data_IF_400708497247
#
_entry.id   IF_400708497247
#
_cell.length_a   1.000
_cell.length_b   1.000
_cell.length_c   1.000
_cell.angle_alpha   90.00
_cell.angle_beta   90.00
_cell.angle_gamma   90.00
#
_symmetry.space_group_name_H-M   'P 1'
#
loop_
_entity.id
_entity.type
_entity.pdbx_description
1 polymer ?
#
# COMPACT_ATOMS: atom_id res chain seq x y z
N UNK A 1 -18.74 2.88 27.28
CA UNK A 1 -17.16 2.30 27.56
C UNK A 1 -15.82 1.78 27.28
N UNK A 2 -15.28 2.16 26.27
CA UNK A 2 -13.74 1.64 25.45
C UNK A 2 -12.76 1.14 26.77
N UNK A 3 -12.84 1.78 28.11
CA UNK A 3 -11.90 2.05 28.52
C UNK A 3 -11.39 0.17 29.53
N UNK A 4 -10.30 0.00 28.91
CA UNK A 4 -9.80 -1.37 29.17
C UNK A 4 -9.98 -2.34 28.28
N UNK A 5 -10.40 -1.85 27.13
CA UNK A 5 -10.54 -3.23 25.99
C UNK A 5 -9.40 -2.67 24.94
N UNK A 6 -9.38 -4.23 24.22
CA UNK A 6 -7.95 -4.01 23.57
C UNK A 6 -8.40 -5.53 22.19
N UNK A 7 -7.76 -5.29 21.26
CA UNK A 7 -7.88 -6.12 20.09
C UNK A 7 -6.75 -7.37 20.65
N UNK A 8 -7.00 -8.21 21.09
CA UNK A 8 -6.41 -9.66 21.53
C UNK A 8 -6.06 -10.64 19.84
N UNK A 9 -5.05 -11.61 19.85
CA UNK A 9 -4.78 -12.53 18.97
C UNK A 9 -4.34 -13.63 20.09
N UNK A 10 -5.44 -14.69 20.06
CA UNK A 10 -4.97 -15.87 21.34
C UNK A 10 -4.60 -15.58 22.63
N UNK A 11 -5.35 -14.11 22.76
CA UNK A 11 -5.31 -13.63 24.26
C UNK A 11 -4.87 -12.73 24.74
N UNK A 12 -3.44 -12.59 23.69
CA UNK A 12 -2.65 -11.66 23.48
C UNK A 12 -2.28 -10.35 23.18
N UNK A 13 -2.59 -9.00 23.34
CA UNK A 13 -2.61 -7.85 22.43
C UNK A 13 -2.11 -7.51 21.23
N UNK A 14 -2.81 -7.73 20.50
CA UNK A 14 -2.19 -7.03 19.02
C UNK A 14 -1.08 -6.01 18.73
N UNK A 15 -0.13 -5.85 17.69
CA UNK A 15 0.22 -4.73 17.06
C UNK A 15 -0.93 -4.21 15.88
N UNK A 16 -1.43 -3.61 16.29
CA UNK A 16 -2.65 -2.76 15.78
C UNK A 16 -2.14 -2.05 15.20
N UNK A 17 -1.73 -2.29 13.35
CA UNK A 17 -1.17 -1.33 12.55
C UNK A 17 -2.61 -0.88 11.79
N UNK A 18 -2.40 0.44 11.35
CA UNK A 18 -3.54 1.16 10.05
C UNK A 18 -2.45 1.82 9.34
N UNK A 19 -3.39 2.41 8.31
CA UNK A 19 -2.83 3.11 6.94
C UNK A 19 -4.21 3.86 6.68
N UNK A 20 -4.17 5.35 5.61
CA UNK A 20 -4.88 6.06 5.54
C UNK A 20 -6.12 5.19 4.66
N UNK A 21 -5.50 4.97 3.51
CA UNK A 21 -6.29 4.38 2.36
C UNK A 21 -5.77 3.18 2.11
N UNK A 22 -6.42 1.53 1.44
CA UNK A 22 -5.66 1.19 0.97
C UNK A 22 -6.21 1.05 -0.80
N UNK A 23 -5.40 0.20 -1.38
CA UNK A 23 -5.74 0.11 -2.99
C UNK A 23 -7.57 -0.36 -2.97
N UNK A 24 -8.49 -0.68 -2.12
CA UNK A 24 -9.49 -1.46 -2.35
C UNK A 24 -9.24 -2.94 -1.64
N UNK A 25 -7.94 -3.04 -1.31
CA UNK A 25 -7.81 -4.88 -0.61
C UNK A 25 -6.18 -4.20 0.33
N UNK A 26 -6.39 -4.57 1.30
CA UNK A 26 -5.12 -4.52 2.65
C UNK A 26 -4.14 -5.37 2.07
N UNK A 27 -3.17 -5.22 2.90
CA UNK A 27 -2.12 -6.29 2.55
C UNK A 27 -1.84 -6.65 3.44
N UNK A 28 -0.99 -8.75 2.99
CA UNK A 28 -0.80 -9.74 4.28
C UNK A 28 0.79 -8.87 4.45
N UNK A 29 1.31 -8.61 5.77
CA UNK A 29 2.36 -8.46 6.20
C UNK A 29 3.68 -9.63 5.90
N UNK A 30 3.35 -10.34 5.60
CA UNK A 30 4.15 -11.11 5.02
C UNK A 30 4.80 -10.66 3.69
N UNK A 31 3.96 -9.96 3.10
CA UNK A 31 4.64 -9.76 1.50
C UNK A 31 5.24 -8.18 1.82
N UNK A 32 4.69 -7.42 2.63
CA UNK A 32 5.09 -6.02 2.45
C UNK A 32 6.11 -5.99 3.35
N UNK A 33 6.45 -6.85 4.78
CA UNK A 33 7.81 -6.93 5.62
C UNK A 33 8.73 -7.73 6.17
N UNK A 34 8.19 -9.10 5.15
CA UNK A 34 8.80 -10.21 5.01
C UNK A 34 8.53 -10.99 6.31
N UNK A 35 7.66 -10.39 7.22
CA UNK A 35 7.72 -11.28 8.71
C UNK A 35 5.65 -11.43 8.76
N UNK A 36 5.76 -13.04 9.21
CA UNK A 36 4.28 -13.07 9.11
C UNK A 36 3.75 -12.66 10.46
N UNK A 37 2.63 -12.37 10.83
CA UNK A 37 1.72 -11.48 11.83
C UNK A 37 0.39 -12.24 11.23
N UNK A 38 -0.03 -13.19 12.08
CA UNK A 38 -1.18 -14.31 11.59
C UNK A 38 -2.75 -13.16 11.66
N UNK A 39 -2.77 -12.25 12.38
CA UNK A 39 -3.57 -11.29 12.15
C UNK A 39 -3.34 -10.38 11.19
N UNK A 40 -2.72 -10.16 10.45
CA UNK A 40 -2.54 -9.25 9.42
C UNK A 40 -2.51 -9.81 8.07
N UNK A 41 -3.43 -10.36 8.13
CA UNK A 41 -3.43 -10.63 6.52
C UNK A 41 -4.74 -9.43 5.08
N UNK A 42 -4.02 -9.91 4.02
CA UNK A 42 -5.33 -9.61 3.32
C UNK A 42 -6.14 -9.28 3.32
N UNK A 43 -7.21 -8.23 3.46
CA UNK A 43 -9.12 -8.17 3.56
C UNK A 43 -9.76 -6.98 2.67
N UNK A 44 -10.51 -7.55 2.00
CA UNK A 44 -11.47 -6.44 0.95
C UNK A 44 -11.99 -4.83 1.44
N UNK A 45 -11.50 -3.97 1.01
CA UNK A 45 -11.44 -2.79 1.58
C UNK A 45 -12.34 -1.82 0.80
N UNK A 46 -13.39 -2.49 -0.38
CA UNK A 46 -13.86 -1.70 -1.43
C UNK A 46 -14.51 -0.21 -0.94
N UNK A 47 -14.70 0.21 0.00
CA UNK A 47 -15.17 1.40 0.23
C UNK A 47 -13.77 2.44 0.42
N UNK A 48 -12.97 2.56 0.34
CA UNK A 48 -11.46 3.00 -0.21
C UNK A 48 -11.76 3.21 -1.40
N UNK A 49 -11.57 2.90 -2.62
CA UNK A 49 -12.05 3.83 -3.53
C UNK A 49 -13.55 4.56 -4.09
N UNK A 50 -13.92 4.84 -2.91
CA UNK A 50 -14.49 6.03 -2.53
C UNK A 50 -14.01 7.33 -2.23
N UNK A 51 -12.70 7.18 -1.86
CA UNK A 51 -11.91 8.39 -1.31
C UNK A 51 -11.72 9.11 -2.36
N UNK A 52 -11.90 10.28 -2.07
CA UNK A 52 -11.07 11.51 -3.17
C UNK A 52 -9.48 11.57 -3.19
N UNK A 53 -9.06 11.15 -2.32
CA UNK A 53 -7.27 10.70 -1.97
C UNK A 53 -7.22 9.13 -2.61
N UNK A 54 -8.21 8.94 -3.26
CA UNK A 54 -7.84 7.20 -3.31
C UNK A 54 -6.68 7.02 -4.38
N UNK A 55 -6.76 7.88 -5.72
CA UNK A 55 -5.81 7.98 -6.49
C UNK A 55 -5.05 9.22 -6.65
N UNK A 56 -3.91 9.10 -6.43
CA UNK A 56 -2.94 10.35 -7.04
C UNK A 56 -1.74 10.41 -8.06
N UNK A 57 -1.32 10.93 -8.77
CA UNK A 57 -0.21 11.50 -9.92
C UNK A 57 0.92 12.24 -9.33
N UNK A 58 1.95 11.56 -9.62
CA UNK A 58 3.29 12.43 -9.34
C UNK A 58 3.94 12.21 -11.18
N UNK A 59 4.04 13.18 -11.57
CA UNK A 59 5.00 13.33 -12.66
C UNK A 59 6.51 13.95 -12.49
N UNK A 60 7.76 13.54 -13.29
CA UNK A 60 8.73 13.56 -13.60
C UNK A 60 9.47 13.17 -14.68
N UNK A 61 9.93 14.36 -15.35
CA UNK A 61 10.59 14.32 -16.47
C UNK A 61 11.83 13.60 -16.60
N UNK A 62 12.26 12.91 -17.75
CA UNK A 62 13.25 11.83 -17.78
C UNK A 62 14.30 12.35 -17.41
N UNK A 63 14.95 13.58 -17.42
CA UNK A 63 15.89 14.21 -16.89
C UNK A 63 15.98 14.13 -15.14
N UNK A 64 14.55 14.59 -14.38
CA UNK A 64 14.36 14.46 -13.47
C UNK A 64 14.78 12.86 -12.67
N UNK A 65 13.90 11.66 -13.67
CA UNK A 65 13.90 11.10 -12.99
C UNK A 65 15.37 10.42 -13.14
N UNK A 66 16.24 10.71 -14.62
CA UNK A 66 17.43 9.79 -14.53
C UNK A 66 18.56 9.93 -13.62
N UNK A 67 18.18 11.57 -12.99
CA UNK A 67 18.63 12.18 -12.08
C UNK A 67 18.54 11.84 -10.84
N UNK A 68 17.49 10.84 -10.37
CA UNK A 68 16.75 10.50 -9.07
C UNK A 68 17.48 8.76 -9.26
N UNK A 69 17.45 8.18 -10.43
CA UNK A 69 17.89 6.74 -10.19
C UNK A 69 18.86 6.65 -10.73
N UNK A 70 20.06 7.53 -11.21
CA UNK A 70 21.15 7.72 -11.54
C UNK A 70 22.28 6.66 -10.65
N UNK A 71 21.64 6.80 -9.60
CA UNK A 71 22.85 5.28 -8.43
C UNK A 71 22.48 4.39 -8.50
N UNK A 72 20.83 4.37 -9.02
CA UNK A 72 20.44 2.90 -9.20
C UNK A 72 20.86 2.00 -10.39
N UNK A 73 20.59 2.80 -11.68
CA UNK A 73 20.81 2.08 -12.80
C UNK A 73 21.03 3.07 -13.79
N UNK A 74 22.14 2.26 -15.25
CA UNK A 74 22.13 3.54 -16.15
C UNK A 74 20.53 3.85 -17.14
N UNK A 75 20.34 4.63 -17.28
CA UNK A 75 18.98 5.02 -18.35
C UNK A 75 19.79 5.28 -19.61
N UNK A 76 19.36 4.35 -20.52
CA UNK A 76 19.71 4.40 -21.76
C UNK A 76 18.88 3.73 -22.88
N UNK A 77 18.37 4.47 -24.40
CA UNK A 77 17.49 3.94 -25.23
C UNK A 77 16.65 4.93 -25.12
N UNK A 78 15.32 3.83 -25.59
CA UNK A 78 13.99 4.65 -25.77
C UNK A 78 13.53 4.64 -23.98
N UNK A 79 13.54 5.96 -23.16
CA UNK A 79 12.15 5.91 -22.51
C UNK A 79 10.92 5.26 -21.87
N UNK A 80 10.41 5.21 -23.39
CA UNK A 80 9.33 4.06 -23.00
C UNK A 80 9.58 2.58 -22.59
N UNK A 81 10.69 2.38 -22.74
CA UNK A 81 10.76 0.92 -22.68
C UNK A 81 11.39 0.72 -21.11
N UNK A 82 12.10 2.26 -20.13
CA UNK A 82 12.99 1.87 -19.04
C UNK A 82 12.61 1.30 -18.06
N UNK A 83 10.78 1.75 -17.45
CA UNK A 83 10.14 0.53 -16.81
C UNK A 83 9.68 -0.88 -17.77
N UNK A 84 10.04 -2.15 -17.19
CA UNK A 84 9.15 -3.20 -17.54
C UNK A 84 8.24 -4.05 -16.58
N UNK A 85 7.20 -4.64 -16.64
CA UNK A 85 6.11 -5.15 -15.98
C UNK A 85 6.97 -5.44 -14.51
N UNK A 86 6.14 -5.12 -13.45
CA UNK A 86 6.39 -5.21 -12.30
C UNK A 86 5.81 -6.51 -11.45
N UNK A 87 6.93 -7.13 -10.88
CA UNK A 87 6.13 -7.88 -10.00
C UNK A 87 5.28 -7.40 -8.83
N UNK A 88 4.01 -8.20 -8.33
CA UNK A 88 3.16 -7.44 -7.28
C UNK A 88 2.69 -8.74 -7.07
N UNK A 89 1.84 -7.92 -5.35
CA UNK A 89 1.62 -8.78 -4.29
C UNK A 89 -0.39 -9.03 -4.98
N UNK A 90 -0.66 -9.59 -4.64
CA UNK A 90 -2.80 -10.06 -4.58
C UNK A 90 -3.02 -8.90 -4.51
N UNK A 91 -2.63 -7.92 -3.79
CA UNK A 91 -3.25 -6.31 -3.17
C UNK A 91 -2.92 -5.40 -4.22
N UNK A 92 -1.93 -5.43 -5.00
CA UNK A 92 -1.58 -4.67 -6.17
C UNK A 92 -0.39 -4.14 -6.05
N UNK A 93 0.52 -4.46 -4.94
CA UNK A 93 1.40 -3.28 -4.20
C UNK A 93 2.57 -3.91 -5.38
N UNK A 94 3.65 -3.25 -5.39
CA UNK A 94 4.67 -3.69 -6.52
C UNK A 94 5.94 -3.76 -5.68
N UNK A 95 6.37 -5.07 -5.64
CA UNK A 95 7.61 -5.73 -4.63
C UNK A 95 8.81 -5.05 -5.44
N UNK A 96 8.71 -5.79 -6.79
CA UNK A 96 10.14 -5.18 -7.64
C UNK A 96 9.51 -5.30 -9.28
N UNK A 97 10.43 -3.89 -9.80
CA UNK A 97 10.55 -3.58 -11.02
C UNK A 97 11.62 -3.50 -11.60
N UNK A 98 11.82 -3.78 -12.82
CA UNK A 98 13.27 -3.74 -13.66
C UNK A 98 12.78 -2.57 -14.20
N UNK A 99 14.16 -1.45 -14.02
CA UNK A 99 14.35 -0.27 -14.61
C UNK A 99 15.66 -0.49 -15.60
N UNK A 100 15.65 -0.36 -16.99
CA UNK A 100 16.68 -0.36 -18.01
C UNK A 100 17.30 -1.98 -17.61
N UNK A 101 16.72 -3.17 -17.52
CA UNK A 101 17.33 -4.69 -16.92
C UNK A 101 18.07 -4.62 -15.65
N UNK A 102 17.52 -3.58 -14.58
CA UNK A 102 18.34 -3.72 -13.12
C UNK A 102 17.13 -3.68 -12.22
N UNK A 103 17.02 -4.68 -11.71
CA UNK A 103 15.65 -4.91 -10.59
C UNK A 103 15.63 -3.89 -9.28
N UNK A 104 14.52 -3.70 -9.07
CA UNK A 104 14.58 -2.06 -8.43
C UNK A 104 13.08 -2.66 -7.66
N UNK A 105 13.38 -2.47 -5.86
CA UNK A 105 12.15 -2.73 -5.16
C UNK A 105 11.26 -1.72 -5.02
N UNK A 106 9.47 -1.95 -5.33
CA UNK A 106 8.80 -0.85 -4.84
C UNK A 106 9.04 0.18 -3.78
N UNK A 107 9.58 -0.41 -2.77
CA UNK A 107 10.00 0.20 -1.76
C UNK A 107 11.05 1.51 -1.84
N UNK A 108 11.93 1.02 -2.94
CA UNK A 108 13.08 2.17 -3.30
C UNK A 108 12.23 3.03 -4.24
N UNK A 109 11.58 2.31 -5.29
CA UNK A 109 10.70 3.63 -6.25
C UNK A 109 10.08 4.46 -5.36
N UNK A 110 9.36 4.11 -3.92
CA UNK A 110 8.20 4.69 -3.71
C UNK A 110 8.87 5.59 -2.84
N UNK A 111 10.17 5.40 -2.60
CA UNK A 111 10.70 6.47 -1.83
C UNK A 111 11.62 7.62 -2.49
N UNK A 112 11.87 7.28 -3.40
CA UNK A 112 12.59 8.27 -4.19
C UNK A 112 11.88 9.33 -5.36
N UNK A 113 10.51 8.76 -5.70
CA UNK A 113 9.95 9.68 -5.99
C UNK A 113 8.47 9.92 -5.25
N UNK A 114 8.47 9.79 -3.78
CA UNK A 114 7.68 10.50 -2.51
C UNK A 114 6.59 9.61 -2.55
N UNK A 115 5.94 8.34 -3.41
CA UNK A 115 5.00 8.15 -3.67
C UNK A 115 3.77 7.67 -2.35
N UNK A 116 2.46 7.84 -2.45
CA UNK A 116 1.73 7.64 -1.23
C UNK A 116 1.72 6.51 -0.81
N UNK A 117 2.14 5.17 -1.92
CA UNK A 117 1.85 3.88 -1.58
C UNK A 117 2.50 3.29 -2.47
N UNK A 118 3.14 1.91 -2.53
CA UNK A 118 3.51 0.76 -3.29
C UNK A 118 2.60 0.22 -4.60
N UNK A 119 0.75 0.76 -4.66
CA UNK A 119 0.15 0.24 -5.65
C UNK A 119 0.86 1.49 -6.65
N UNK A 120 1.62 1.34 -7.66
CA UNK A 120 1.43 1.97 -8.37
C UNK A 120 1.93 1.65 -9.60
N UNK A 121 1.43 2.52 -10.82
CA UNK A 121 1.88 2.04 -12.41
C UNK A 121 2.50 3.83 -13.18
N UNK A 122 3.45 3.25 -14.13
CA UNK A 122 4.11 3.80 -14.62
C UNK A 122 3.98 4.10 -16.22
N UNK A 123 3.74 5.51 -16.32
CA UNK A 123 3.71 5.62 -18.13
C UNK A 123 4.48 6.94 -18.64
N UNK A 124 5.18 6.57 -19.70
CA UNK A 124 6.01 7.59 -20.37
C UNK A 124 5.15 8.25 -21.54
N UNK A 125 4.31 9.56 -21.14
CA UNK A 125 3.46 10.35 -21.98
C UNK A 125 4.19 11.81 -22.37
N UNK A 126 4.55 12.66 -23.40
CA UNK A 126 5.02 13.36 -23.49
C UNK A 126 6.19 14.39 -22.89
N UNK A 127 7.14 13.20 -22.86
CA UNK A 127 8.85 13.87 -21.97
C UNK A 127 8.74 13.46 -20.96
N UNK A 128 7.66 13.16 -20.22
CA UNK A 128 7.49 12.94 -18.44
C UNK A 128 7.29 11.50 -18.36
N UNK A 129 7.75 10.80 -17.16
CA UNK A 129 7.10 9.92 -16.63
C UNK A 129 6.18 9.97 -15.35
N UNK A 130 4.79 9.51 -15.77
CA UNK A 130 3.59 9.78 -14.77
C UNK A 130 3.38 8.44 -14.05
N UNK A 131 3.79 8.56 -12.48
CA UNK A 131 3.08 7.63 -11.53
C UNK A 131 1.70 7.87 -11.32
N UNK A 132 0.69 7.01 -11.89
CA UNK A 132 -0.65 6.89 -10.89
C UNK A 132 -0.55 5.82 -9.76
N UNK A 133 -0.76 6.26 -8.57
CA UNK A 133 -0.66 5.65 -7.33
C UNK A 133 -2.09 5.28 -6.54
N UNK A 134 -2.54 4.21 -6.21
CA UNK A 134 -4.03 4.01 -5.78
C UNK A 134 -3.44 3.37 -4.46
N UNK A 135 -4.20 4.59 -2.92
CA UNK A 135 -4.33 4.12 -2.10
C UNK A 135 -3.37 5.20 -1.08
N UNK A 136 -3.07 5.32 0.34
CA UNK A 136 -2.06 5.94 0.94
C UNK A 136 -2.19 5.05 2.13
N UNK A 137 -0.58 5.00 2.17
CA UNK A 137 -0.05 4.47 3.07
C UNK A 137 0.49 3.29 3.13
N UNK A 138 1.28 2.05 3.71
CA UNK A 138 1.81 0.93 3.69
C UNK A 138 0.92 -0.16 3.51
N UNK A 139 -0.46 -0.14 3.64
CA UNK A 139 -1.50 -1.17 3.16
C UNK A 139 -2.34 -2.34 4.09
N UNK A 140 -1.05 -2.17 5.12
CA UNK A 140 -0.80 -3.21 5.94
C UNK A 140 -1.82 -3.17 7.07
N UNK A 141 -3.07 -3.98 8.10
CA UNK A 141 -4.14 -3.95 8.74
C UNK A 141 -5.17 -2.99 8.70
N UNK A 142 -5.74 -2.41 9.15
CA UNK A 142 -6.82 -1.55 9.32
C UNK A 142 -6.48 -0.06 8.26
N UNK A 143 -7.64 -0.34 7.54
CA UNK A 143 -7.70 0.84 6.30
C UNK A 143 -8.70 2.30 7.59
N UNK A 144 -8.44 3.20 7.40
CA UNK A 144 -8.99 4.76 8.74
C UNK A 144 -10.34 4.68 7.31
N UNK A 145 -9.83 4.92 6.25
CA UNK A 145 -11.46 5.24 5.18
C UNK A 145 -12.22 4.15 5.18
N UNK A 146 -11.63 3.15 5.05
CA UNK A 146 -12.69 1.72 4.93
C UNK A 146 -13.49 1.19 5.89
N UNK A 147 -12.19 1.59 7.55
CA UNK A 147 -13.33 1.31 8.63
C UNK A 147 -14.24 3.13 8.67
N UNK A 148 -13.83 4.48 8.40
CA UNK A 148 -15.16 5.01 8.14
C UNK A 148 -16.02 4.84 7.31
N UNK A 149 -16.08 4.26 6.12
CA UNK A 149 -17.24 3.96 4.95
C UNK A 149 -17.94 2.32 6.25
N UNK A 150 -17.43 1.39 6.85
CA UNK A 150 -17.97 0.41 6.93
C UNK A 150 -18.50 1.12 8.27
N UNK A 151 -18.43 2.30 9.35
CA UNK A 151 -19.00 2.68 10.34
C UNK A 151 -20.31 3.26 9.92
N UNK A 152 -20.33 4.42 8.99
CA UNK A 152 -21.15 4.51 7.82
C UNK A 152 -22.57 3.76 7.20
N UNK A 153 -22.40 2.94 7.58
CA UNK A 153 -22.93 0.99 6.81
C UNK A 153 -23.37 0.93 7.79
N UNK A 154 -23.17 1.41 9.31
CA UNK A 154 -23.83 0.61 10.47
C UNK A 154 -23.33 -0.18 11.57
N UNK A 155 -21.63 -0.72 10.87
CA UNK A 155 -20.89 -1.59 11.44
C UNK A 155 -20.43 -0.96 12.63
N UNK A 156 -20.16 -1.58 14.01
CA UNK A 156 -19.82 -1.15 15.46
C UNK A 156 -18.33 -1.39 15.19
N UNK A 157 -17.46 -0.44 16.56
CA UNK A 157 -15.99 -1.12 16.45
C UNK A 157 -15.70 -2.22 16.25
N UNK A 158 -16.39 -2.87 17.18
CA UNK A 158 -16.08 -4.30 17.33
C UNK A 158 -16.26 -5.42 16.02
N UNK A 159 -17.19 -4.99 15.00
CA UNK A 159 -17.14 -5.57 13.98
C UNK A 159 -15.99 -5.38 12.45
N UNK A 160 -15.87 -3.75 12.75
CA UNK A 160 -14.79 -3.03 12.39
C UNK A 160 -13.04 -3.84 12.53
N UNK A 161 -13.08 -3.58 13.46
CA UNK A 161 -11.79 -4.35 14.52
C UNK A 161 -11.18 -6.03 13.60
N UNK A 162 -12.44 -6.11 14.43
CA UNK A 162 -11.85 -7.85 13.79
C UNK A 162 -12.31 -8.32 12.29
N UNK A 163 -12.69 -7.34 11.64
CA UNK A 163 -12.99 -7.39 10.21
C UNK A 163 -11.28 -7.23 9.54
N UNK A 164 -10.55 -5.97 10.15
CA UNK A 164 -9.35 -5.87 9.54
C UNK A 164 -8.23 -6.97 9.92
N UNK A 165 -8.80 -7.20 11.43
CA UNK A 165 -7.75 -7.90 12.35
C UNK A 165 -8.14 -9.44 12.04
N UNK A 166 -7.25 -10.07 11.55
CA UNK A 166 -8.23 -11.33 11.19
C UNK A 166 -7.59 -12.02 12.56
N UNK A 167 -8.96 -13.32 12.92
CA UNK A 167 -9.39 -14.08 14.18
C UNK A 167 -9.17 -13.14 15.13
N UNK A 168 -8.57 -12.05 15.36
CA UNK A 168 -8.89 -11.15 16.54
C UNK A 168 -10.12 -11.15 17.60
N UNK A 169 -10.39 -10.70 18.81
CA UNK A 169 -11.32 -10.56 19.58
C UNK A 169 -11.31 -9.07 19.90
N UNK A 170 -12.01 -8.47 20.25
CA UNK A 170 -12.24 -7.08 21.39
C UNK A 170 -12.67 -7.64 22.75
N UNK A 171 -11.74 -7.57 23.49
CA UNK A 171 -11.81 -8.10 24.96
C UNK A 171 -11.52 -7.12 25.89
N UNK A 172 -11.95 -7.34 27.44
CA UNK A 172 -11.16 -6.70 28.29
C UNK A 172 -9.61 -6.94 29.09
N UNK A 173 -8.74 -6.42 28.98
CA UNK A 173 -7.74 -6.94 29.32
C UNK A 173 -7.64 -6.65 31.55
#
# INVERSE_FOLDING_TARGET
DVKNLAVTYNGEPITAVYHAISSGKTEDSRDIWGGELPYLKAVSSPGDKLSPDYASEVSVSAEELKRKLGSECTLSGDPAAYFGEPERTDSGSVLTVSVCGNEITGGKIRSIFNLRSLNFSVKYADGNFVFTVLGYGHGVGMSQYGANYMAKQGSDFKEILTYYYTDCKVERL
#
